data_IF_610017503530
#
_entry.id   IF_610017503530
#
_cell.length_a   1.000
_cell.length_b   1.000
_cell.length_c   1.000
_cell.angle_alpha   90.00
_cell.angle_beta   90.00
_cell.angle_gamma   90.00
#
_symmetry.space_group_name_H-M   'P 1'
#
loop_
_entity.id
_entity.type
_entity.pdbx_description
1 polymer ?
#
# COMPACT_ATOMS: atom_id res chain seq x y z
N UNK A 1 8.94 23.18 -6.48
CA UNK A 1 9.05 23.02 -5.13
C UNK A 1 8.43 22.08 -4.75
N UNK A 2 9.12 21.06 -3.64
CA UNK A 2 8.49 19.71 -3.20
C UNK A 2 7.06 19.67 -2.50
N UNK A 3 6.18 19.37 -2.63
CA UNK A 3 4.69 19.22 -1.57
C UNK A 3 4.46 17.92 -0.87
N UNK A 4 4.65 17.81 0.38
CA UNK A 4 4.46 17.09 0.97
C UNK A 4 3.04 16.64 1.45
N UNK A 5 2.41 15.69 1.40
CA UNK A 5 0.60 15.72 1.95
C UNK A 5 0.41 14.60 2.45
N UNK A 6 -0.79 14.37 3.14
CA UNK A 6 -1.26 13.42 3.64
C UNK A 6 -1.78 12.65 2.87
N UNK A 7 -1.91 10.98 2.85
CA UNK A 7 -2.61 10.08 1.78
C UNK A 7 -3.87 10.55 1.47
N UNK A 8 -4.49 11.02 2.82
CA UNK A 8 -6.35 11.17 2.86
C UNK A 8 -6.41 12.61 1.88
N UNK A 9 -5.55 13.43 1.57
CA UNK A 9 -5.74 14.52 0.70
C UNK A 9 -5.29 14.56 -0.97
N UNK A 10 -4.77 13.56 -1.02
CA UNK A 10 -3.45 13.36 -2.44
C UNK A 10 -4.11 13.74 -3.49
N UNK A 11 -5.27 13.08 -3.70
CA UNK A 11 -5.78 13.29 -5.19
C UNK A 11 -6.32 14.89 -4.83
N UNK A 12 -6.99 15.64 -3.90
CA UNK A 12 -7.70 17.34 -3.43
C UNK A 12 -6.28 17.82 -3.78
N UNK A 13 -5.16 17.90 -3.18
CA UNK A 13 -3.84 18.45 -3.32
C UNK A 13 -3.30 18.21 -4.89
N UNK A 14 -3.19 17.07 -5.70
CA UNK A 14 -3.33 16.60 -6.85
C UNK A 14 -3.78 17.63 -7.55
N UNK A 15 -4.94 18.10 -7.63
CA UNK A 15 -5.93 18.90 -8.60
C UNK A 15 -5.48 20.41 -8.48
N UNK A 16 -4.98 20.56 -7.04
CA UNK A 16 -4.58 21.98 -6.61
C UNK A 16 -3.10 22.42 -6.78
N UNK A 17 -2.30 21.23 -6.76
CA UNK A 17 -1.17 21.43 -6.94
C UNK A 17 -0.44 22.23 -8.11
N UNK A 18 0.48 22.87 -8.38
CA UNK A 18 1.19 23.91 -9.73
C UNK A 18 1.80 22.47 -10.40
N UNK A 19 1.81 22.52 -11.75
CA UNK A 19 2.07 21.57 -12.89
C UNK A 19 3.60 21.59 -12.45
N UNK A 20 4.37 22.84 -12.24
CA UNK A 20 5.80 22.58 -11.88
C UNK A 20 6.33 22.12 -10.30
N UNK A 21 5.69 22.17 -9.78
CA UNK A 21 5.61 21.15 -8.21
C UNK A 21 5.34 20.04 -8.22
N UNK A 22 6.85 19.08 -7.39
CA UNK A 22 7.10 17.66 -7.03
C UNK A 22 6.04 16.93 -5.70
N UNK A 23 4.77 16.05 -6.30
CA UNK A 23 3.89 16.37 -5.13
C UNK A 23 4.11 14.61 -4.47
N UNK A 24 4.26 14.55 -2.91
CA UNK A 24 4.80 13.14 -2.62
C UNK A 24 3.81 13.15 -1.71
N UNK A 25 3.98 11.94 -0.75
CA UNK A 25 2.90 11.87 0.42
C UNK A 25 3.79 11.09 1.90
N UNK A 26 3.52 11.63 2.98
CA UNK A 26 4.01 11.09 3.82
C UNK A 26 4.41 9.23 4.00
N UNK A 27 3.28 8.49 3.64
CA UNK A 27 3.48 7.26 3.18
C UNK A 27 4.30 6.68 2.02
N UNK A 28 4.22 7.68 1.28
CA UNK A 28 5.26 7.03 0.05
C UNK A 28 6.73 7.60 0.72
N UNK A 29 7.22 8.21 1.16
CA UNK A 29 8.57 9.02 1.95
C UNK A 29 8.62 7.79 3.02
N UNK A 30 7.71 7.19 3.53
CA UNK A 30 8.24 6.11 4.68
C UNK A 30 8.18 5.00 3.63
N UNK A 31 7.86 4.86 2.84
CA UNK A 31 7.97 3.32 1.95
C UNK A 31 9.26 3.71 1.32
N UNK A 32 9.67 4.37 0.94
CA UNK A 32 11.00 4.85 0.29
C UNK A 32 12.24 4.65 1.50
N UNK A 33 12.22 5.72 2.73
CA UNK A 33 13.44 5.37 3.96
C UNK A 33 12.94 3.72 4.43
N UNK A 34 11.73 3.14 4.54
CA UNK A 34 11.90 2.23 5.15
C UNK A 34 11.82 0.59 4.44
N UNK A 35 11.94 0.81 3.11
CA UNK A 35 11.45 -0.13 2.54
C UNK A 35 12.00 -0.29 0.95
N UNK A 36 12.11 -1.37 0.10
CA UNK A 36 12.88 -0.99 -1.42
C UNK A 36 11.45 -0.57 -1.76
N UNK A 37 11.66 0.95 -2.42
CA UNK A 37 10.83 1.51 -2.99
C UNK A 37 10.15 0.98 -4.75
N UNK A 38 10.91 0.46 -5.17
CA UNK A 38 10.72 0.03 -6.78
C UNK A 38 10.24 -1.33 -6.39
N UNK A 39 10.25 -2.05 -5.15
CA UNK A 39 9.73 -3.34 -5.13
C UNK A 39 8.35 -2.93 -4.42
N UNK A 40 7.83 -1.91 -4.03
CA UNK A 40 6.51 -1.56 -3.62
C UNK A 40 5.64 -0.57 -4.95
N UNK A 41 6.22 -0.12 -5.63
CA UNK A 41 6.08 0.32 -7.08
C UNK A 41 5.76 -0.51 -7.97
N UNK A 42 6.77 -1.46 -8.39
CA UNK A 42 6.60 -2.92 -9.18
C UNK A 42 4.72 -3.88 -8.26
N UNK A 43 4.92 -3.58 -7.71
CA UNK A 43 3.84 -4.12 -6.51
C UNK A 43 2.68 -3.67 -6.47
N UNK A 44 2.55 -2.19 -7.03
CA UNK A 44 1.16 -1.47 -7.56
C UNK A 44 0.58 -2.02 -8.95
N UNK A 45 1.26 -2.73 -9.72
CA UNK A 45 1.09 -3.06 -10.96
C UNK A 45 -0.44 -4.30 -10.68
N UNK A 46 0.12 -5.13 -9.51
CA UNK A 46 -1.55 -6.14 -9.54
C UNK A 46 -2.39 -5.66 -9.15
N UNK A 47 -2.61 -3.85 -9.03
CA UNK A 47 -3.95 -3.19 -8.85
C UNK A 47 -4.35 -3.57 -10.37
N UNK A 48 -3.79 -3.38 -11.46
CA UNK A 48 -4.40 -3.25 -12.61
C UNK A 48 -5.32 -4.58 -13.04
N UNK A 49 -4.57 -5.66 -12.36
CA UNK A 49 -5.25 -7.25 -12.94
C UNK A 49 -5.90 -8.15 -11.51
N UNK A 50 -6.77 -7.27 -11.06
CA UNK A 50 -7.55 -7.30 -9.93
C UNK A 50 -9.27 -8.17 -10.41
N UNK A 51 -9.54 -9.44 -10.49
CA UNK A 51 -10.29 -10.03 -10.10
C UNK A 51 -11.42 -10.60 -9.38
N UNK A 52 -12.39 -11.01 -9.16
CA UNK A 52 -13.32 -12.23 -8.14
C UNK A 52 -12.57 -12.85 -7.39
N UNK A 53 -11.65 -13.43 -8.04
CA UNK A 53 -10.63 -14.51 -7.36
C UNK A 53 -9.09 -13.87 -6.61
N UNK A 54 -9.33 -12.61 -6.84
CA UNK A 54 -8.03 -11.67 -5.86
C UNK A 54 -8.56 -11.46 -4.29
N UNK A 55 -7.60 -11.90 -3.59
CA UNK A 55 -7.53 -11.98 -2.35
C UNK A 55 -6.59 -10.85 -1.76
N UNK A 56 -6.50 -9.64 -1.24
CA UNK A 56 -5.79 -8.57 -0.68
C UNK A 56 -5.25 -8.82 0.94
N UNK A 57 -4.05 -8.73 1.47
CA UNK A 57 -3.73 -8.65 2.50
C UNK A 57 -3.68 -6.75 2.38
N UNK A 58 -4.83 -6.43 3.46
CA UNK A 58 -4.11 -5.26 3.95
C UNK A 58 -3.39 -5.02 5.26
N UNK A 59 -2.05 -4.61 5.67
CA UNK A 59 -0.98 -5.31 6.48
C UNK A 59 -0.51 -3.86 7.24
N UNK A 60 -1.15 -3.11 8.94
CA UNK A 60 -1.13 -2.27 9.29
C UNK A 60 -0.17 -2.53 10.58
N UNK A 61 1.26 -2.21 10.16
CA UNK A 61 1.80 -2.54 11.52
C UNK A 61 1.94 -1.72 12.70
N UNK A 62 1.33 -0.23 12.47
CA UNK A 62 0.90 0.24 14.09
C UNK A 62 -0.30 0.36 14.03
N UNK A 63 -0.18 0.02 15.72
CA UNK A 63 -1.63 0.02 16.63
C UNK A 63 -2.28 1.56 16.81
N UNK A 64 -2.04 2.65 16.24
CA UNK A 64 -2.37 3.66 16.64
C UNK A 64 -3.83 3.98 16.03
N UNK A 65 -4.48 4.84 16.81
CA UNK A 65 -6.23 5.00 16.33
C UNK A 65 -6.58 5.71 15.70
N UNK A 66 -7.12 5.73 14.39
CA UNK A 66 -7.49 6.40 13.25
C UNK A 66 -8.06 8.29 14.01
N UNK A 67 -7.70 9.27 13.78
CA UNK A 67 -8.51 10.71 14.17
C UNK A 67 -9.78 10.69 13.50
N UNK A 68 -9.56 10.37 12.14
CA UNK A 68 -10.86 10.28 11.09
C UNK A 68 -10.67 9.18 10.33
N UNK A 69 -11.23 9.29 8.95
CA UNK A 69 -11.04 7.66 8.38
C UNK A 69 -10.16 7.01 7.75
N UNK A 70 -10.92 6.00 8.27
CA UNK A 70 -9.50 4.60 8.54
C UNK A 70 -8.98 4.59 7.02
N UNK A 71 -7.65 4.76 6.44
CA UNK A 71 -6.90 4.80 5.21
C UNK A 71 -6.82 3.49 5.04
N UNK A 72 -6.57 2.40 5.83
CA UNK A 72 -6.59 0.84 5.82
C UNK A 72 -7.59 0.46 5.66
N UNK A 73 -8.80 0.39 6.55
CA UNK A 73 -9.87 0.01 6.72
C UNK A 73 -11.55 0.23 5.73
N UNK A 74 -11.20 1.96 5.49
CA UNK A 74 -12.29 2.30 4.91
C UNK A 74 -11.89 2.76 3.44
N UNK A 75 -10.54 3.90 3.01
CA UNK A 75 -10.40 4.59 2.23
C UNK A 75 -9.68 3.27 1.13
N UNK A 76 -9.14 2.90 1.16
CA UNK A 76 -8.39 1.43 0.45
C UNK A 76 -9.31 0.74 -0.20
N UNK A 77 -9.84 -0.08 1.05
CA UNK A 77 -11.18 -1.17 0.56
C UNK A 77 -12.69 -0.31 -0.27
N UNK A 78 -12.69 0.56 0.11
CA UNK A 78 -13.63 1.15 -1.02
C UNK A 78 -13.11 1.75 -2.38
N UNK A 79 -11.77 1.73 -2.41
CA UNK A 79 -11.18 2.35 -4.29
C UNK A 79 -10.74 0.63 -4.59
N UNK A 80 -10.55 -0.13 -3.81
CA UNK A 80 -10.49 -1.28 -4.37
C UNK A 80 -12.08 -2.11 -4.40
N UNK A 81 -12.68 -2.00 -4.01
CA UNK A 81 -13.86 -2.28 -4.38
C UNK A 81 -14.97 -1.38 -5.56
N UNK A 82 -14.48 -0.52 -5.82
CA UNK A 82 -14.66 0.43 -6.74
C UNK A 82 -13.97 0.13 -8.57
N UNK A 83 -13.16 -0.87 -8.36
CA UNK A 83 -12.22 -1.30 -9.02
C UNK A 83 -12.68 -2.82 -9.50
N UNK A 84 -12.69 -3.71 -8.26
CA UNK A 84 -13.58 -5.23 -8.09
C UNK A 84 -14.37 -5.10 -6.91
N UNK A 85 -15.75 -5.04 -7.74
CA UNK A 85 -16.72 -5.23 -6.30
C UNK A 85 -16.75 -6.45 -5.26
N UNK A 86 -16.01 -7.68 -5.98
CA UNK A 86 -16.05 -9.30 -5.42
C UNK A 86 -15.09 -8.83 -4.20
N UNK A 87 -13.44 -8.13 -4.81
CA UNK A 87 -12.23 -8.64 -4.26
C UNK A 87 -12.39 -9.17 -2.86
N UNK A 88 -11.61 -9.97 -2.65
CA UNK A 88 -11.72 -10.20 -0.82
C UNK A 88 -10.62 -9.28 -0.19
N UNK A 89 -11.19 -8.97 0.60
CA UNK A 89 -10.22 -7.96 1.86
C UNK A 89 -9.56 -8.86 3.39
N UNK A 90 -8.66 -9.17 3.25
CA UNK A 90 -8.43 -9.73 4.99
C UNK A 90 -7.26 -8.36 5.39
N UNK A 91 -7.53 -8.42 7.00
CA UNK A 91 -6.33 -7.10 7.64
C UNK A 91 -5.83 -8.01 8.65
N UNK A 92 -4.41 -7.40 8.88
CA UNK A 92 -3.88 -7.85 10.26
C UNK A 92 -3.24 -6.39 10.40
N UNK A 93 -2.99 -6.69 12.00
CA UNK A 93 -2.29 -5.62 12.82
C UNK A 93 -1.27 -5.75 13.22
N UNK A 94 -0.29 -4.98 13.73
CA UNK A 94 0.73 -5.05 14.70
C UNK A 94 1.61 -6.27 14.21
N UNK A 95 1.83 -6.97 15.22
CA UNK A 95 2.23 -8.52 15.08
C UNK A 95 1.40 -9.69 14.50
N UNK A 96 0.31 -9.52 14.00
CA UNK A 96 -0.09 -10.63 13.24
C UNK A 96 -0.01 -10.71 11.88
N UNK A 97 0.79 -10.00 11.68
CA UNK A 97 1.28 -10.22 10.38
C UNK A 97 1.70 -12.19 9.64
N UNK A 98 1.40 -12.35 8.70
CA UNK A 98 1.14 -14.01 8.73
C UNK A 98 2.41 -14.59 8.86
N UNK A 99 2.72 -15.70 9.76
CA UNK A 99 4.02 -16.29 9.64
C UNK A 99 4.19 -17.13 8.03
N UNK A 100 3.07 -17.36 7.55
CA UNK A 100 2.74 -18.23 6.01
C UNK A 100 2.04 -17.48 5.36
N UNK A 101 2.51 -17.06 4.20
CA UNK A 101 2.23 -16.10 3.01
C UNK A 101 2.15 -17.52 1.92
N UNK A 102 1.81 -18.50 1.89
CA UNK A 102 1.83 -19.43 1.23
C UNK A 102 0.48 -20.36 1.65
N UNK A 103 -0.34 -20.86 0.90
CA UNK A 103 -1.37 -22.27 1.79
C UNK A 103 -0.44 -23.55 1.72
N UNK A 104 -1.34 -24.67 2.15
CA UNK A 104 -0.63 -26.09 2.27
C UNK A 104 -0.09 -26.78 0.82
N UNK A 105 -0.71 -26.90 -0.22
CA UNK A 105 -0.24 -26.97 -1.67
C UNK A 105 1.01 -26.12 -1.70
N UNK A 106 1.28 -24.92 -1.78
CA UNK A 106 2.37 -24.01 -1.79
C UNK A 106 1.88 -23.02 -2.88
N UNK A 107 0.69 -22.54 -3.20
CA UNK A 107 -0.05 -22.06 -4.06
C UNK A 107 0.30 -20.10 -2.64
N UNK A 108 0.70 -19.09 -3.29
CA UNK A 108 0.05 -17.69 -2.98
C UNK A 108 -1.32 -17.60 -2.06
N UNK A 109 -0.93 -17.29 -0.94
CA UNK A 109 -2.26 -17.13 0.17
C UNK A 109 -2.84 -15.81 -0.63
N UNK A 110 -2.08 -14.57 -0.91
CA UNK A 110 -3.08 -13.32 -1.34
C UNK A 110 -2.37 -12.77 -2.90
N UNK A 111 -3.21 -12.45 -3.55
CA UNK A 111 -2.54 -11.43 -5.05
C UNK A 111 -1.91 -10.37 -4.65
N UNK A 112 -1.74 -9.46 -3.35
CA UNK A 112 -1.01 -8.41 -2.61
C UNK A 112 -1.48 -8.53 -1.74
N UNK A 113 -0.18 -7.75 -0.97
CA UNK A 113 -0.20 -7.07 0.02
C UNK A 113 -0.27 -5.58 -0.03
N UNK A 114 -0.76 -5.10 0.77
CA UNK A 114 -0.89 -3.47 0.70
C UNK A 114 -0.48 -3.25 2.10
N UNK A 115 1.02 -2.81 2.37
CA UNK A 115 1.52 -2.09 3.84
C UNK A 115 1.27 -1.08 4.22
N UNK A 116 1.15 -0.05 5.59
CA UNK A 116 1.03 0.68 6.01
C UNK A 116 2.78 1.37 5.86
N UNK A 117 2.47 2.78 6.07
CA UNK A 117 4.11 3.39 6.23
C UNK A 117 4.71 3.03 6.82
N UNK A 118 4.58 2.12 8.33
CA UNK A 118 4.99 1.40 9.51
C UNK A 118 5.91 2.92 10.03
N UNK A 119 5.39 3.77 10.71
CA UNK A 119 5.50 4.91 11.20
C UNK A 119 6.25 4.51 12.12
N UNK A 120 5.70 3.78 12.94
CA UNK A 120 6.28 3.26 14.28
C UNK A 120 7.09 2.18 14.09
N UNK A 121 7.98 1.51 13.48
CA UNK A 121 8.65 0.82 13.14
C UNK A 121 10.31 0.86 12.26
N UNK A 122 11.06 0.07 12.82
CA UNK A 122 12.14 0.36 11.92
C UNK A 122 12.40 0.03 10.42
N UNK A 123 13.29 0.14 10.16
CA UNK A 123 13.71 -0.27 8.34
C UNK A 123 13.78 -2.24 8.47
N UNK A 124 14.20 -2.55 9.43
CA UNK A 124 14.65 -3.53 8.95
C UNK A 124 12.99 -4.83 8.99
N UNK A 125 12.45 -4.44 10.20
CA UNK A 125 10.60 -4.84 9.94
C UNK A 125 10.30 -4.86 9.23
N UNK A 126 10.06 -3.72 7.93
CA UNK A 126 9.38 -3.59 6.86
C UNK A 126 10.09 -4.36 5.67
N UNK A 127 11.70 -4.21 5.84
CA UNK A 127 12.19 -4.97 4.98
C UNK A 127 11.64 -6.66 5.10
N UNK A 128 12.03 -7.24 6.32
CA UNK A 128 11.46 -8.77 6.68
C UNK A 128 10.06 -9.06 6.03
N UNK A 129 9.03 -7.95 5.75
CA UNK A 129 7.98 -8.61 5.61
C UNK A 129 7.93 -8.12 3.42
N UNK A 130 8.73 -7.60 2.87
CA UNK A 130 9.14 -7.60 2.03
C UNK A 130 9.50 -8.94 1.66
N UNK A 131 10.40 -9.26 1.97
CA UNK A 131 11.22 -10.87 1.43
C UNK A 131 10.09 -11.68 1.87
N UNK A 132 9.66 -11.91 2.78
CA UNK A 132 8.35 -12.63 3.16
C UNK A 132 7.22 -12.60 1.76
N UNK A 133 7.33 -11.65 1.72
CA UNK A 133 6.22 -11.89 0.45
C UNK A 133 7.01 -11.83 -1.24
N UNK A 134 8.21 -12.01 -0.96
CA UNK A 134 9.04 -11.72 -2.40
C UNK A 134 9.58 -13.44 -2.57
N UNK A 135 9.57 -14.01 -1.01
CA UNK A 135 9.91 -15.50 -0.96
C UNK A 135 8.19 -16.14 -1.76
N UNK A 136 7.19 -15.52 -1.24
CA UNK A 136 5.96 -16.08 -1.58
C UNK A 136 5.47 -15.88 -2.99
N UNK A 137 6.28 -14.86 -3.49
CA UNK A 137 5.74 -14.68 -4.60
C UNK A 137 4.71 -13.57 -4.98
N UNK A 138 4.80 -12.65 -3.81
CA UNK A 138 2.90 -12.25 -3.69
C UNK A 138 3.62 -10.65 -3.96
N UNK A 139 3.11 -9.97 -4.73
CA UNK A 139 4.24 -8.43 -4.83
C UNK A 139 3.02 -7.83 -3.48
N UNK A 140 3.93 -7.00 -3.39
CA UNK A 140 3.57 -5.96 -1.94
C UNK A 140 3.86 -4.53 -2.43
N UNK A 141 2.73 -3.81 -1.86
CA UNK A 141 2.60 -2.06 -2.63
C UNK A 141 2.99 -1.63 -0.48
N UNK A 142 2.56 -0.16 -0.79
CA UNK A 142 2.53 0.71 0.20
C UNK A 142 1.57 1.44 -0.16
N UNK A 143 0.46 1.69 0.87
CA UNK A 143 -0.82 3.25 0.99
C UNK A 143 -0.26 3.50 0.42
N UNK A 144 0.24 4.68 0.63
CA UNK A 144 0.44 5.68 -0.41
C UNK A 144 0.40 5.43 -2.04
N UNK A 145 1.37 4.71 -2.50
CA UNK A 145 1.66 4.10 -3.72
C UNK A 145 0.39 3.52 -4.20
N UNK A 146 -0.32 3.10 -3.55
CA UNK A 146 -1.41 2.27 -3.89
C UNK A 146 -2.80 2.99 -4.36
N UNK A 147 -2.98 3.76 -3.02
CA UNK A 147 -4.12 5.19 -3.42
C UNK A 147 -3.56 5.97 -4.90
N UNK A 148 -2.60 6.03 -4.51
CA UNK A 148 -1.82 7.04 -6.16
C UNK A 148 -2.12 6.32 -7.48
N UNK A 149 -1.95 5.17 -7.16
CA UNK A 149 -1.91 3.89 -8.37
C UNK A 149 -3.63 3.94 -8.71
N UNK A 150 -4.66 3.64 -7.68
CA UNK A 150 -5.79 3.29 -7.50
C UNK A 150 -6.50 4.69 -8.08
N UNK A 151 -6.28 5.97 -7.74
CA UNK A 151 -6.82 7.55 -8.36
C UNK A 151 -6.03 7.64 -9.91
N UNK A 152 -4.95 7.18 -10.31
CA UNK A 152 -4.51 7.61 -11.33
C UNK A 152 -2.88 8.25 -11.72
N UNK A 153 -3.10 8.65 -10.60
CA UNK A 153 -2.20 10.00 -9.95
C UNK A 153 -0.90 9.47 -10.17
N UNK A 154 -0.19 8.22 -10.18
CA UNK A 154 0.97 7.65 -9.85
C UNK A 154 2.17 7.96 -10.21
N UNK A 155 1.86 8.28 -11.98
CA UNK A 155 2.76 9.01 -12.60
C UNK A 155 3.61 9.93 -12.47
N UNK A 156 2.60 11.21 -11.54
CA UNK A 156 2.98 12.57 -11.10
C UNK A 156 3.35 12.12 -9.84
N UNK A 157 2.90 11.32 -9.25
CA UNK A 157 4.39 11.37 -7.36
C UNK A 157 5.67 11.18 -7.75
N UNK A 158 6.26 12.50 -6.75
CA UNK A 158 7.93 11.85 -6.79
C UNK A 158 7.69 11.04 -5.45
N UNK A 159 8.89 10.23 -6.02
CA UNK A 159 9.21 9.15 -5.23
C UNK A 159 10.45 8.81 -4.67
N UNK A 160 11.39 10.04 -5.51
CA UNK A 160 12.89 10.30 -5.03
C UNK A 160 13.94 9.86 -6.30
#
# INVERSE_FOLDING_TARGET
QLIITDSQLFSKVHELCPKESKLTSFSILMAAEKGNIDDFIKGAAALDNLCSESRILIAEACTHVPQKEDIGREKIPALLRKKCPSVKIDFVRGTDFPSSLVNSDGSARYSLIIHCGACMFNREYVLQRQAAAKKAKIPMTNYGIAIAKLTGILSDVFVN
#
